data_IF_772909379626
#
_entry.id   IF_772909379626
#
_cell.length_a   1.000
_cell.length_b   1.000
_cell.length_c   1.000
_cell.angle_alpha   90.00
_cell.angle_beta   90.00
_cell.angle_gamma   90.00
#
_symmetry.space_group_name_H-M   'P 1'
#
loop_
_entity.id
_entity.type
_entity.pdbx_description
1 polymer ?
#
# COMPACT_ATOMS: atom_id res chain seq x y z
N UNK A 1 11.21 -8.31 3.29
CA UNK A 1 9.99 -9.08 1.88
C UNK A 1 9.88 -8.48 0.69
N UNK A 2 11.30 -8.72 0.45
CA UNK A 2 11.97 -7.74 -0.59
C UNK A 2 11.64 -8.98 -1.75
N UNK A 3 11.08 -10.05 -1.76
CA UNK A 3 10.41 -11.30 -2.46
C UNK A 3 9.68 -10.56 -3.65
N UNK A 4 9.98 -10.54 -4.93
CA UNK A 4 9.29 -10.55 -6.04
C UNK A 4 9.16 -11.67 -6.90
N UNK A 5 7.53 -11.89 -7.12
CA UNK A 5 7.76 -12.91 -7.76
C UNK A 5 8.31 -12.62 -9.23
N UNK A 6 8.84 -13.63 -9.92
CA UNK A 6 9.15 -13.80 -11.32
C UNK A 6 8.48 -13.47 -12.42
N UNK A 7 8.91 -12.79 -13.49
CA UNK A 7 8.16 -12.38 -14.55
C UNK A 7 6.85 -13.27 -15.03
N UNK A 8 7.77 -14.46 -15.04
CA UNK A 8 7.72 -16.23 -15.20
C UNK A 8 6.44 -16.89 -14.60
N UNK A 9 5.91 -16.05 -13.32
CA UNK A 9 5.22 -16.25 -12.41
C UNK A 9 3.33 -16.10 -12.68
N UNK A 10 3.21 -15.88 -14.14
CA UNK A 10 1.86 -15.19 -14.78
C UNK A 10 1.06 -14.88 -13.71
N UNK A 11 0.13 -15.17 -13.38
CA UNK A 11 -0.97 -13.79 -12.89
C UNK A 11 -0.27 -13.30 -11.08
N UNK A 12 1.04 -13.77 -10.94
CA UNK A 12 1.48 -13.34 -9.41
C UNK A 12 3.14 -12.51 -10.17
N UNK A 13 3.04 -12.48 -11.56
CA UNK A 13 4.47 -12.02 -11.91
C UNK A 13 4.88 -10.21 -11.67
N UNK A 14 5.75 -10.03 -11.14
CA UNK A 14 5.78 -8.31 -10.64
C UNK A 14 5.61 -8.62 -9.45
N UNK A 15 4.86 -9.06 -8.51
CA UNK A 15 3.82 -8.84 -7.18
C UNK A 15 4.79 -8.71 -6.37
N UNK A 16 5.30 -7.89 -5.28
CA UNK A 16 5.73 -8.36 -3.59
C UNK A 16 5.18 -9.48 -2.98
N UNK A 17 5.82 -10.46 -2.65
CA UNK A 17 4.82 -11.31 -1.97
C UNK A 17 4.39 -10.84 -0.81
N UNK A 18 5.57 -10.07 -0.05
CA UNK A 18 4.73 -8.67 1.31
C UNK A 18 3.47 -8.22 0.74
N UNK A 19 3.24 -7.52 0.06
CA UNK A 19 1.96 -7.09 -0.88
C UNK A 19 0.76 -7.92 -0.89
N UNK A 20 1.01 -9.08 -1.55
CA UNK A 20 0.10 -10.43 -1.18
C UNK A 20 -0.18 -11.07 0.04
N UNK A 21 0.46 -11.01 0.83
CA UNK A 21 0.04 -11.19 2.21
C UNK A 21 -0.40 -9.97 2.85
N UNK A 22 0.03 -8.89 2.90
CA UNK A 22 -0.93 -7.94 3.22
C UNK A 22 -2.49 -7.50 2.72
N UNK A 23 -2.19 -7.57 1.87
CA UNK A 23 -3.72 -7.76 0.95
C UNK A 23 -4.63 -8.65 1.45
N UNK A 24 -3.93 -9.76 1.52
CA UNK A 24 -4.85 -11.12 1.55
C UNK A 24 -5.54 -11.02 3.37
N UNK A 25 -4.51 -10.74 3.92
CA UNK A 25 -5.32 -10.14 5.62
C UNK A 25 -5.84 -9.63 5.50
N UNK A 26 -5.64 -8.21 4.76
CA UNK A 26 -6.55 -6.74 5.13
C UNK A 26 -8.15 -7.62 4.62
N UNK A 27 -7.79 -8.18 3.54
CA UNK A 27 -9.57 -8.78 3.18
C UNK A 27 -10.02 -9.87 3.77
N UNK A 28 -9.39 -10.66 4.38
CA UNK A 28 -9.89 -11.81 5.70
C UNK A 28 -10.69 -10.88 6.57
N UNK A 29 -9.71 -9.69 7.20
CA UNK A 29 -10.43 -9.02 8.74
C UNK A 29 -11.15 -7.86 8.27
N UNK A 30 -11.17 -7.78 7.20
CA UNK A 30 -11.87 -6.45 6.91
C UNK A 30 -11.95 -5.15 6.89
N UNK A 31 -10.70 -5.28 7.58
CA UNK A 31 -9.94 -3.49 7.77
C UNK A 31 -8.45 -3.64 8.02
N UNK A 32 -7.55 -2.56 7.17
CA UNK A 32 -6.26 -2.40 7.10
C UNK A 32 -6.06 -2.22 8.51
N UNK A 33 -6.18 -1.80 9.11
CA UNK A 33 -5.84 -1.55 10.72
C UNK A 33 -5.66 -2.77 11.59
N UNK A 34 -6.59 -3.73 11.46
CA UNK A 34 -6.68 -4.79 12.09
C UNK A 34 -5.30 -6.14 11.39
N UNK A 35 -5.32 -6.31 9.69
CA UNK A 35 -4.57 -6.57 9.11
C UNK A 35 -2.88 -5.81 9.83
N UNK A 36 -2.83 -4.85 10.11
CA UNK A 36 -1.39 -4.40 10.14
C UNK A 36 -1.28 -5.13 11.62
N UNK A 37 -1.88 -5.12 12.81
CA UNK A 37 -1.68 -5.82 13.98
C UNK A 37 -1.59 -7.44 13.67
N UNK A 38 -1.86 -7.59 12.55
CA UNK A 38 -1.45 -9.58 12.41
C UNK A 38 -0.27 -9.55 11.95
N UNK A 39 0.35 -8.65 11.06
CA UNK A 39 1.25 -9.02 10.43
C UNK A 39 2.58 -8.16 11.27
N UNK A 40 2.00 -7.38 12.44
CA UNK A 40 2.84 -6.61 13.19
C UNK A 40 3.39 -8.53 14.45
N UNK A 41 2.66 -8.83 14.58
CA UNK A 41 2.95 -10.12 15.20
C UNK A 41 3.75 -11.07 14.65
N UNK A 42 3.15 -10.99 12.98
CA UNK A 42 3.59 -12.55 11.92
C UNK A 42 4.93 -12.20 12.26
N UNK A 43 5.32 -11.01 11.59
CA UNK A 43 6.89 -9.92 11.42
C UNK A 43 7.62 -10.26 12.84
N UNK A 44 6.92 -10.58 14.27
CA UNK A 44 7.70 -10.56 15.68
C UNK A 44 8.69 -8.86 15.47
N UNK A 45 7.71 -7.85 14.98
CA UNK A 45 8.24 -6.24 14.67
C UNK A 45 8.56 -6.46 16.37
N UNK A 46 9.76 -5.32 16.73
CA UNK A 46 9.87 -4.51 17.83
C UNK A 46 9.25 -3.02 17.58
N UNK A 47 8.25 -3.01 18.59
CA UNK A 47 7.24 -2.02 18.33
C UNK A 47 5.92 -2.00 17.54
N UNK A 48 5.07 -0.91 17.42
CA UNK A 48 3.73 -0.93 16.72
C UNK A 48 4.01 0.20 15.39
N UNK A 49 3.54 -0.33 14.53
CA UNK A 49 3.18 0.04 13.38
C UNK A 49 1.31 0.53 13.12
N UNK A 50 1.55 1.67 12.69
CA UNK A 50 0.29 2.17 12.98
C UNK A 50 -0.03 2.88 11.28
N UNK A 51 -1.03 2.83 10.21
CA UNK A 51 -1.17 3.18 9.51
C UNK A 51 -1.43 4.70 9.42
N UNK A 52 -2.07 5.68 9.17
CA UNK A 52 -2.04 7.56 9.03
C UNK A 52 -2.88 7.82 9.17
N UNK A 53 -4.83 6.86 8.41
CA UNK A 53 -5.75 6.35 8.73
C UNK A 53 -6.19 4.69 8.59
N UNK A 54 -7.35 4.78 9.29
CA UNK A 54 -8.46 3.65 9.36
C UNK A 54 -8.86 3.49 8.04
N UNK A 55 -9.02 4.60 7.23
CA UNK A 55 -9.39 4.33 5.88
C UNK A 55 -8.64 4.56 4.96
N UNK A 56 -8.77 3.91 3.62
CA UNK A 56 -7.80 4.49 2.64
C UNK A 56 -8.03 5.92 2.15
N UNK A 57 -6.73 6.61 1.89
CA UNK A 57 -6.74 7.98 1.71
C UNK A 57 -6.61 8.61 0.28
N UNK A 58 -6.85 9.47 -0.53
CA UNK A 58 -6.68 9.47 -1.77
C UNK A 58 -5.89 11.04 -1.74
N UNK A 59 -4.43 11.20 -2.21
CA UNK A 59 -3.79 12.60 -2.33
C UNK A 59 -4.31 13.44 -2.82
N UNK A 60 -4.48 15.07 -2.72
CA UNK A 60 -5.09 15.90 -3.48
C UNK A 60 -3.83 16.80 -3.95
N UNK A 61 -2.98 16.93 -5.04
CA UNK A 61 -2.57 18.23 -5.36
C UNK A 61 -2.91 19.44 -5.86
N UNK A 62 -2.88 20.74 -4.81
CA UNK A 62 -2.98 21.87 -6.49
C UNK A 62 -1.57 22.68 -6.54
N UNK A 63 -1.71 22.86 -7.67
CA UNK A 63 -0.16 23.35 -8.74
C UNK A 63 -0.47 25.03 -8.93
N UNK A 64 0.67 25.69 -8.78
CA UNK A 64 0.45 26.68 -8.79
C UNK A 64 -0.17 27.71 -10.27
N UNK A 65 -0.45 27.25 -11.33
CA UNK A 65 -1.18 27.19 -12.29
C UNK A 65 -2.70 27.20 -11.63
N UNK A 66 -3.08 26.67 -10.77
CA UNK A 66 -4.46 26.58 -9.94
C UNK A 66 -4.72 25.01 -10.24
N UNK A 67 -4.47 24.46 -11.28
CA UNK A 67 -4.75 22.74 -11.57
C UNK A 67 -4.88 21.93 -10.14
N UNK A 68 -5.60 21.33 -10.09
CA UNK A 68 -6.05 19.86 -9.10
C UNK A 68 -5.69 18.77 -9.33
N UNK A 69 -4.76 18.07 -9.05
CA UNK A 69 -4.62 16.49 -9.22
C UNK A 69 -4.90 15.69 -8.01
N UNK A 70 -5.55 14.46 -8.26
CA UNK A 70 -6.00 13.50 -7.45
C UNK A 70 -5.08 11.89 -7.76
N UNK A 71 -4.30 11.85 -6.55
CA UNK A 71 -4.09 9.99 -6.83
C UNK A 71 -1.90 10.26 -6.70
N UNK A 72 -1.68 9.87 -5.65
CA UNK A 72 -0.03 10.61 -5.67
C UNK A 72 0.73 9.62 -6.90
N UNK A 73 0.47 8.96 -7.78
CA UNK A 73 1.17 8.53 -8.92
C UNK A 73 0.86 9.72 -10.21
N UNK A 74 -0.48 10.32 -10.13
CA UNK A 74 -0.55 11.14 -10.77
C UNK A 74 0.01 12.69 -10.88
N UNK A 75 -0.41 12.59 -9.27
CA UNK A 75 0.50 13.86 -9.16
C UNK A 75 1.91 13.75 -9.10
N UNK A 76 2.68 12.96 -8.98
CA UNK A 76 3.58 12.43 -8.91
C UNK A 76 4.87 12.83 -10.96
N UNK A 77 3.54 12.21 -11.91
CA UNK A 77 3.65 12.51 -13.58
C UNK A 77 3.24 13.64 -13.55
N UNK A 78 2.60 14.78 -12.87
CA UNK A 78 1.96 15.82 -13.31
C UNK A 78 3.53 16.99 -13.72
N UNK A 79 3.85 17.28 -14.94
CA UNK A 79 4.38 18.52 -15.13
C UNK A 79 3.87 19.70 -15.14
N UNK A 80 4.69 20.11 -13.67
CA UNK A 80 3.63 21.24 -12.64
C UNK A 80 3.93 22.87 -13.90
#
# INVERSE_FOLDING_TARGET
>A
FQYRFSEESGAFAGHPLGNIIIAGLSEMQGSTYNAMQLLSLFFHTTGKIYPSSDHPLTLHAVFKDGSEVAGESHIADHPG
#
